data_IF_383395901681
#
_entry.id   IF_383395901681
#
_cell.length_a   1.000
_cell.length_b   1.000
_cell.length_c   1.000
_cell.angle_alpha   90.00
_cell.angle_beta   90.00
_cell.angle_gamma   90.00
#
_symmetry.space_group_name_H-M   'P 1'
#
loop_
_entity.id
_entity.type
_entity.pdbx_description
1 polymer ?
#
# COMPACT_ATOMS: atom_id res chain seq x y z
N UNK A 1 -35.99 4.63 22.91
CA UNK A 1 -35.28 4.62 21.31
C UNK A 1 -34.01 5.28 21.94
N UNK A 2 -32.83 4.69 21.48
CA UNK A 2 -31.87 5.97 21.13
C UNK A 2 -31.63 6.45 20.48
N UNK A 3 -31.26 7.86 21.11
CA UNK A 3 -31.13 9.03 19.73
C UNK A 3 -30.41 8.51 18.82
N UNK A 4 -31.00 9.34 17.40
CA UNK A 4 -30.55 8.68 16.01
C UNK A 4 -29.30 9.57 15.89
N UNK A 5 -28.15 8.97 15.58
CA UNK A 5 -26.83 10.13 15.75
C UNK A 5 -26.85 10.47 14.24
N UNK A 6 -26.37 11.69 13.77
CA UNK A 6 -26.34 11.96 12.56
C UNK A 6 -24.48 11.83 12.28
N UNK A 7 -24.15 11.17 10.83
CA UNK A 7 -23.32 11.22 10.43
C UNK A 7 -22.34 12.54 10.39
N UNK A 8 -21.02 11.70 11.05
CA UNK A 8 -20.21 13.00 10.89
C UNK A 8 -19.64 12.89 9.61
N UNK A 9 -19.18 14.14 8.42
CA UNK A 9 -18.82 14.22 7.54
C UNK A 9 -17.28 14.50 7.81
N UNK A 10 -16.55 13.67 8.39
CA UNK A 10 -14.85 13.79 8.62
C UNK A 10 -13.77 13.25 7.39
N UNK A 11 -14.56 12.74 5.89
CA UNK A 11 -14.01 12.63 4.76
C UNK A 11 -13.19 10.77 5.35
N UNK A 12 -12.04 10.28 4.62
CA UNK A 12 -11.12 9.51 5.07
C UNK A 12 -10.14 10.54 5.76
N UNK A 13 -8.88 9.72 6.14
CA UNK A 13 -7.61 9.93 6.15
C UNK A 13 -6.53 9.93 5.30
N UNK A 14 -5.89 11.06 5.75
CA UNK A 14 -4.81 11.67 4.46
C UNK A 14 -4.25 10.10 4.04
N UNK A 15 -4.22 9.40 2.61
CA UNK A 15 -3.61 9.09 2.22
C UNK A 15 -1.39 8.75 2.70
N UNK A 16 -1.24 9.81 2.32
CA UNK A 16 -0.17 10.26 2.61
C UNK A 16 0.72 9.87 3.71
N UNK A 17 -0.04 9.39 4.96
CA UNK A 17 0.57 9.14 6.37
C UNK A 17 0.79 7.45 6.12
N UNK A 18 -0.07 6.84 5.02
CA UNK A 18 0.48 5.38 5.04
C UNK A 18 1.06 5.07 3.62
N UNK A 19 2.13 5.90 3.34
CA UNK A 19 3.01 5.57 2.13
C UNK A 19 3.93 5.16 2.57
N UNK A 20 4.49 4.07 2.12
CA UNK A 20 6.09 3.86 2.31
C UNK A 20 7.36 4.96 2.05
N UNK A 21 8.10 5.39 3.40
CA UNK A 21 8.83 6.09 2.98
C UNK A 21 9.40 6.32 2.10
N UNK A 22 9.90 5.58 1.26
CA UNK A 22 10.92 6.16 0.01
C UNK A 22 9.68 6.21 -1.15
N UNK A 23 8.93 5.50 -1.01
CA UNK A 23 7.63 6.39 -1.80
C UNK A 23 7.21 7.52 -1.78
N UNK A 24 6.88 7.64 -0.49
CA UNK A 24 6.45 9.76 -0.30
C UNK A 24 7.44 10.43 -0.44
N UNK A 25 9.24 10.18 -0.17
CA UNK A 25 10.60 10.54 -0.98
C UNK A 25 10.42 10.96 -2.05
N UNK A 26 10.08 9.83 -2.82
CA UNK A 26 9.78 9.82 -4.90
C UNK A 26 8.36 10.50 -5.19
N UNK A 27 7.37 10.70 -4.79
CA UNK A 27 6.29 11.16 -5.07
C UNK A 27 6.65 11.50 -6.04
N UNK A 28 5.85 11.09 -7.10
CA UNK A 28 5.96 11.97 -8.99
C UNK A 28 7.34 11.62 -9.33
N UNK A 29 8.42 11.36 -8.98
CA UNK A 29 9.72 11.40 -9.26
C UNK A 29 10.07 10.21 -9.63
N UNK A 30 9.82 9.35 -10.53
CA UNK A 30 9.95 7.90 -10.96
C UNK A 30 10.26 8.11 -12.32
N UNK A 31 11.66 7.64 -12.45
CA UNK A 31 11.93 7.27 -14.22
C UNK A 31 11.95 6.15 -14.63
N UNK A 32 11.82 5.08 -14.60
CA UNK A 32 11.02 3.97 -14.91
C UNK A 32 10.37 2.77 -14.38
N UNK A 33 10.15 1.85 -14.81
CA UNK A 33 9.52 0.67 -14.05
C UNK A 33 9.82 -0.51 -15.23
N UNK A 34 10.25 -1.55 -14.41
CA UNK A 34 10.22 -2.50 -15.03
C UNK A 34 9.82 -4.35 -14.72
N UNK A 35 9.80 -5.10 -14.92
CA UNK A 35 9.13 -6.24 -14.63
C UNK A 35 10.41 -7.70 -15.01
N UNK A 36 10.70 -7.99 -14.02
CA UNK A 36 11.88 -8.68 -14.21
C UNK A 36 11.00 -10.27 -14.32
N UNK A 37 9.90 -10.46 -13.50
CA UNK A 37 9.60 -12.16 -12.95
C UNK A 37 7.65 -11.54 -13.22
N UNK A 38 7.02 -12.37 -13.25
CA UNK A 38 5.51 -12.60 -13.06
C UNK A 38 5.18 -12.29 -11.78
N UNK A 39 4.07 -11.10 -11.53
CA UNK A 39 3.52 -10.86 -10.17
C UNK A 39 5.12 -9.61 -9.33
N UNK A 40 6.47 -9.65 -9.90
CA UNK A 40 7.04 -8.46 -9.49
C UNK A 40 7.35 -7.16 -10.49
N UNK A 41 7.25 -5.79 -9.80
CA UNK A 41 7.22 -4.98 -10.03
C UNK A 41 8.66 -4.43 -9.82
N UNK A 42 9.20 -3.31 -10.75
CA UNK A 42 10.71 -2.62 -10.07
C UNK A 42 10.25 -0.79 -10.53
N UNK A 43 10.58 -0.41 -9.64
CA UNK A 43 10.29 0.81 -9.59
C UNK A 43 11.86 1.75 -9.34
N UNK A 44 12.00 2.71 -10.28
CA UNK A 44 13.60 3.01 -9.99
C UNK A 44 13.01 4.50 -9.84
N UNK A 45 13.56 5.49 -8.93
CA UNK A 45 13.29 7.28 -9.38
C UNK A 45 14.54 7.46 -9.68
N UNK A 46 14.48 9.30 -10.03
CA UNK A 46 15.28 9.80 -10.87
C UNK A 46 16.69 10.13 -10.10
N UNK A 47 16.53 9.56 -8.71
CA UNK A 47 17.93 9.81 -7.48
C UNK A 47 18.60 8.48 -7.83
N UNK A 48 17.86 7.47 -8.39
CA UNK A 48 18.27 6.19 -8.64
C UNK A 48 18.12 5.01 -6.93
N UNK A 49 16.94 5.70 -6.00
CA UNK A 49 15.85 4.88 -4.98
C UNK A 49 15.40 3.74 -6.15
N UNK A 50 15.42 2.56 -5.59
CA UNK A 50 14.86 1.47 -5.74
C UNK A 50 13.68 0.82 -5.07
N UNK A 51 12.29 0.92 -5.62
CA UNK A 51 11.12 0.08 -4.72
C UNK A 51 10.83 -1.07 -5.60
N UNK A 52 10.41 -2.24 -4.46
CA UNK A 52 9.76 -3.38 -5.45
C UNK A 52 8.41 -4.04 -4.70
N UNK A 53 7.31 -3.57 -5.80
CA UNK A 53 5.93 -4.10 -5.71
C UNK A 53 5.97 -5.51 -5.77
N UNK A 54 5.41 -6.80 -4.75
CA UNK A 54 5.10 -8.26 -4.74
C UNK A 54 4.11 -8.19 -4.53
N UNK A 55 3.15 -8.64 -6.01
CA UNK A 55 1.95 -9.11 -5.91
C UNK A 55 1.79 -10.41 -6.13
N UNK A 56 0.31 -10.57 -4.87
CA UNK A 56 0.06 -11.80 -4.51
C UNK A 56 -1.45 -12.20 -5.22
N UNK A 57 -1.94 -12.95 -5.29
CA UNK A 57 -3.22 -13.37 -5.80
C UNK A 57 -3.91 -13.77 -4.18
N UNK A 58 -5.19 -12.61 -4.42
CA UNK A 58 -6.35 -13.22 -3.61
C UNK A 58 -8.15 -13.10 -3.59
N UNK A 59 -8.32 -14.28 -2.77
CA UNK A 59 -10.01 -14.19 -3.09
C UNK A 59 -10.47 -13.04 -3.20
N UNK A 60 -10.52 -11.89 -3.32
CA UNK A 60 -10.84 -10.52 -2.90
C UNK A 60 -11.80 -10.42 -1.76
N UNK A 61 -12.59 -11.30 -1.00
CA UNK A 61 -13.33 -11.65 -0.15
C UNK A 61 -12.07 -12.68 1.17
N UNK A 62 -12.30 -12.19 1.95
CA UNK A 62 -10.98 -12.45 3.38
C UNK A 62 -11.54 -12.22 4.50
N UNK A 63 -11.23 -12.88 5.37
CA UNK A 63 -11.40 -13.30 7.08
C UNK A 63 -10.34 -12.34 7.43
N UNK A 64 -10.76 -11.98 8.85
CA UNK A 64 -9.62 -11.11 9.64
C UNK A 64 -8.76 -11.74 10.12
N UNK A 65 -8.39 -12.83 9.79
CA UNK A 65 -7.04 -13.75 10.61
C UNK A 65 -5.68 -13.44 8.94
N UNK A 66 -6.85 -14.04 8.13
CA UNK A 66 -6.24 -13.39 6.51
C UNK A 66 -5.53 -12.61 6.19
N UNK A 67 -6.10 -11.11 6.63
CA UNK A 67 -5.77 -9.46 6.54
C UNK A 67 -4.55 -9.81 7.67
N UNK A 68 -4.71 -10.03 8.63
CA UNK A 68 -3.73 -9.77 9.45
C UNK A 68 -2.52 -10.26 9.41
N UNK A 69 -2.25 -11.39 8.55
CA UNK A 69 -1.31 -12.08 8.38
C UNK A 69 -0.91 -11.44 6.97
N UNK A 70 -1.61 -11.23 6.15
CA UNK A 70 -1.13 -9.90 5.54
C UNK A 70 -0.36 -8.70 5.60
N UNK A 71 -0.43 -8.24 6.88
CA UNK A 71 0.06 -6.87 7.51
C UNK A 71 1.00 -7.73 8.27
N UNK A 72 1.32 -8.59 8.62
CA UNK A 72 2.31 -9.49 9.63
C UNK A 72 3.54 -9.76 8.42
N UNK A 73 3.21 -10.47 7.37
CA UNK A 73 4.31 -10.24 6.35
C UNK A 73 4.68 -8.90 5.67
N UNK A 74 3.58 -7.72 5.80
CA UNK A 74 4.26 -6.58 5.14
C UNK A 74 5.42 -6.42 6.40
N UNK A 75 4.68 -6.07 8.06
CA UNK A 75 5.75 -5.33 8.53
C UNK A 75 7.10 -6.16 8.74
N UNK A 76 7.04 -7.91 8.34
CA UNK A 76 8.47 -8.08 8.15
C UNK A 76 9.61 -7.89 6.77
N UNK A 77 8.52 -7.29 5.71
CA UNK A 77 9.76 -7.45 4.55
C UNK A 77 9.66 -6.10 3.78
N UNK A 78 8.63 -5.15 4.89
CA UNK A 78 8.67 -4.14 3.98
C UNK A 78 8.84 -3.04 4.66
#
# INVERSE_FOLDING_TARGET
MSEMREPIESGVPDHVQYLHPLMKKNYGNWKYHDRPRPGVLHHVAKNGDEIWTVRAGTARQMDHYTIRQLCDIADNFA
#
